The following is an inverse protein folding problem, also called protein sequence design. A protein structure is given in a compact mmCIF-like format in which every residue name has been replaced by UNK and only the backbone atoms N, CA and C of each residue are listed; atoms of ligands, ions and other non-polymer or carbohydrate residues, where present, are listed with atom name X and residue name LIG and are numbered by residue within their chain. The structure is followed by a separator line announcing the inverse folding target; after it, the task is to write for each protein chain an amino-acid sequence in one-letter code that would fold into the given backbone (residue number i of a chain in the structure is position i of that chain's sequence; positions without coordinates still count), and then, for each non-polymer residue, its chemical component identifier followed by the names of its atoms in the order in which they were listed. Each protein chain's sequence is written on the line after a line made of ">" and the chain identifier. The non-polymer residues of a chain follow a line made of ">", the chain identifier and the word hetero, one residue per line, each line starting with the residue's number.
data_IF_985936949726
#
_entry.id   IF_985936949726
#
_cell.length_a   1.000
_cell.length_b   1.000
_cell.length_c   1.000
_cell.angle_alpha   90.00
_cell.angle_beta   90.00
_cell.angle_gamma   90.00
#
_symmetry.space_group_name_H-M   'P 1'
#
loop_
_entity.id
_entity.type
_entity.pdbx_description
1 polymer ?
#
# COMPACT_ATOMS: atom_id res chain seq x y z
N UNK A 1 -48.10 30.43 60.17
CA UNK A 1 -46.96 30.53 59.34
C UNK A 1 -46.77 28.76 58.73
N UNK A 2 -47.65 28.31 58.79
CA UNK A 2 -48.00 26.58 58.17
C UNK A 2 -48.83 26.76 57.37
N UNK A 3 -49.56 27.67 56.49
CA UNK A 3 -50.57 27.61 55.19
C UNK A 3 -49.98 27.78 53.94
N UNK A 4 -48.86 28.93 54.09
CA UNK A 4 -48.11 29.18 52.65
C UNK A 4 -47.00 28.34 52.31
N UNK A 5 -46.52 27.08 53.14
CA UNK A 5 -45.73 26.27 52.90
C UNK A 5 -46.64 25.08 51.61
N UNK A 6 -47.73 25.00 52.03
CA UNK A 6 -48.51 23.41 51.32
C UNK A 6 -48.79 24.57 49.82
N UNK A 7 -49.09 25.94 49.11
CA UNK A 7 -48.80 26.21 47.99
C UNK A 7 -48.27 26.50 47.28
N UNK A 8 -46.65 26.33 47.83
CA UNK A 8 -45.47 26.57 47.20
C UNK A 8 -45.06 24.77 46.82
N UNK A 9 -45.91 23.99 47.17
CA UNK A 9 -45.43 22.37 47.09
C UNK A 9 -46.39 22.02 46.06
N UNK A 10 -47.68 22.39 45.92
CA UNK A 10 -48.85 22.47 44.82
C UNK A 10 -47.93 22.79 43.74
N UNK A 11 -47.45 23.69 43.52
CA UNK A 11 -47.51 24.43 42.29
C UNK A 11 -46.27 24.00 41.38
N UNK A 12 -45.46 23.50 42.45
CA UNK A 12 -43.76 22.97 42.42
C UNK A 12 -44.34 20.96 41.31
N UNK A 13 -45.52 20.68 42.07
CA UNK A 13 -45.44 19.51 41.46
C UNK A 13 -46.17 19.75 40.12
N UNK A 14 -46.81 20.45 40.10
CA UNK A 14 -47.75 20.82 38.87
C UNK A 14 -46.91 21.18 37.76
N UNK A 15 -46.06 22.17 37.93
CA UNK A 15 -45.01 22.68 37.42
C UNK A 15 -43.95 21.18 36.71
N UNK A 16 -43.53 20.24 37.16
CA UNK A 16 -42.69 19.21 37.71
C UNK A 16 -43.48 18.35 36.30
N UNK A 17 -44.44 18.13 36.68
CA UNK A 17 -45.54 17.36 35.77
C UNK A 17 -45.76 17.59 34.20
N UNK A 18 -45.97 19.39 34.55
CA UNK A 18 -46.08 20.06 32.85
C UNK A 18 -44.90 20.28 32.22
N UNK A 19 -43.55 19.97 33.03
CA UNK A 19 -42.33 19.91 32.10
C UNK A 19 -41.83 18.45 31.98
N UNK A 20 -42.36 17.46 32.55
CA UNK A 20 -42.01 16.05 32.17
C UNK A 20 -43.14 15.37 30.76
N UNK A 21 -44.46 15.94 31.34
CA UNK A 21 -45.15 15.97 29.95
C UNK A 21 -45.20 16.56 28.81
N UNK A 22 -44.31 17.86 28.70
CA UNK A 22 -43.30 18.73 27.44
C UNK A 22 -42.50 17.83 26.93
N UNK A 23 -41.61 16.96 27.80
CA UNK A 23 -40.38 16.18 27.14
C UNK A 23 -40.75 14.82 26.80
N UNK A 24 -41.91 14.39 27.18
CA UNK A 24 -42.47 12.85 26.89
C UNK A 24 -43.03 12.59 25.26
N UNK A 25 -43.17 13.51 24.30
CA UNK A 25 -43.08 13.42 22.87
C UNK A 25 -41.70 13.78 22.10
N UNK A 26 -40.82 14.15 22.84
CA UNK A 26 -39.41 14.27 22.14
C UNK A 26 -39.06 12.74 21.79
N UNK A 27 -39.53 11.79 23.41
CA UNK A 27 -38.83 10.85 23.26
C UNK A 27 -39.49 9.44 22.10
N UNK A 28 -41.07 10.01 21.67
CA UNK A 28 -41.65 8.89 20.91
C UNK A 28 -41.22 8.79 19.64
N UNK A 29 -40.44 9.55 18.95
CA UNK A 29 -40.42 9.75 17.77
C UNK A 29 -38.98 9.14 17.04
N UNK A 30 -38.28 8.34 17.54
CA UNK A 30 -37.27 7.36 17.44
C UNK A 30 -38.17 6.08 16.38
N UNK A 31 -38.44 7.17 15.03
CA UNK A 31 -39.42 6.14 13.66
C UNK A 31 -38.10 4.51 13.78
N UNK A 32 -38.45 3.58 14.37
CA UNK A 32 -37.78 2.49 14.05
C UNK A 32 -37.31 2.28 12.24
N UNK A 33 -36.18 2.21 12.30
CA UNK A 33 -35.49 2.34 11.06
C UNK A 33 -36.00 0.71 10.42
N UNK A 34 -36.53 1.12 8.97
CA UNK A 34 -37.13 -0.10 8.16
C UNK A 34 -35.95 -0.72 7.73
N UNK A 35 -35.77 -1.50 8.27
CA UNK A 35 -34.46 -2.67 7.94
C UNK A 35 -34.51 -3.76 6.67
N UNK A 36 -36.42 -3.53 6.45
CA UNK A 36 -36.79 -4.67 5.21
C UNK A 36 -35.71 -3.81 3.77
N UNK A 37 -35.27 -2.43 3.82
CA UNK A 37 -35.05 -2.05 2.37
C UNK A 37 -33.21 -1.06 3.11
N UNK A 38 -32.58 -1.20 2.01
CA UNK A 38 -31.24 -0.60 2.82
C UNK A 38 -31.44 1.30 2.05
N UNK A 39 -30.54 1.70 3.52
CA UNK A 39 -30.44 2.95 2.92
C UNK A 39 -29.98 3.75 1.65
N UNK A 40 -30.79 4.63 1.46
CA UNK A 40 -30.78 5.52 0.17
C UNK A 40 -28.92 5.46 -0.25
N UNK A 41 -28.02 4.84 -1.26
CA UNK A 41 -27.37 5.82 -1.40
C UNK A 41 -27.02 7.18 -1.57
N UNK A 42 -26.37 7.95 -0.63
CA UNK A 42 -26.18 9.08 -1.02
C UNK A 42 -25.08 9.82 -2.21
N UNK A 43 -24.84 11.02 -2.85
CA UNK A 43 -23.63 10.95 -3.75
C UNK A 43 -22.10 10.86 -3.37
N UNK A 44 -22.00 10.70 -4.85
CA UNK A 44 -20.40 10.73 -3.81
C UNK A 44 -19.80 11.77 -3.35
N UNK A 45 -19.17 11.09 -2.19
CA UNK A 45 -18.46 12.80 -1.46
C UNK A 45 -17.47 13.49 -2.86
N UNK A 46 -16.88 14.45 -2.75
CA UNK A 46 -15.83 14.96 -3.54
C UNK A 46 -15.01 15.14 -2.65
N UNK A 47 -13.90 14.41 -2.91
CA UNK A 47 -13.12 14.37 -2.19
C UNK A 47 -11.85 16.07 -2.19
N UNK A 48 -11.63 16.76 -1.41
CA UNK A 48 -10.47 17.47 -1.27
C UNK A 48 -9.34 17.68 -0.28
N UNK A 49 -8.44 17.71 -1.35
CA UNK A 49 -7.18 16.69 -0.82
C UNK A 49 -6.57 18.06 -0.70
N UNK A 50 -5.78 17.99 0.57
CA UNK A 50 -4.81 19.27 0.73
C UNK A 50 -3.89 19.31 -0.20
N UNK A 51 -3.31 20.99 -0.30
CA UNK A 51 -2.52 21.73 -1.65
C UNK A 51 -0.52 20.76 -1.25
N UNK A 52 -0.42 20.02 -2.13
CA UNK A 52 0.64 19.91 -2.19
C UNK A 52 1.88 20.72 -2.97
N UNK A 53 2.77 21.22 -1.94
CA UNK A 53 3.44 22.28 -1.60
C UNK A 53 4.94 21.77 -2.12
N UNK A 54 5.41 22.08 -3.53
CA UNK A 54 6.68 21.45 -4.31
C UNK A 54 7.55 22.32 -3.78
N UNK A 55 8.65 21.70 -3.35
CA UNK A 55 10.05 22.81 -2.97
C UNK A 55 10.83 21.68 -3.57
N UNK A 56 12.51 22.66 -2.73
CA UNK A 56 13.42 22.01 -3.30
C UNK A 56 14.42 22.15 -1.63
N UNK A 57 15.58 21.41 -1.69
CA UNK A 57 16.50 21.36 -0.87
C UNK A 57 18.15 22.61 -1.26
N UNK A 58 18.78 22.72 -0.69
CA UNK A 58 20.09 23.70 -1.93
C UNK A 58 20.50 22.15 -2.37
N UNK A 59 20.54 21.35 -2.13
CA UNK A 59 21.41 20.27 -2.90
C UNK A 59 20.67 19.65 -3.79
N UNK A 60 19.08 20.10 -4.25
CA UNK A 60 18.25 19.70 -5.35
C UNK A 60 17.71 18.81 -5.25
N UNK A 61 17.48 18.20 -3.78
CA UNK A 61 16.53 17.37 -3.52
C UNK A 61 14.83 17.98 -3.17
N UNK A 62 13.93 17.05 -3.43
CA UNK A 62 12.38 17.37 -3.98
C UNK A 62 12.33 17.48 -2.73
N UNK A 63 11.50 18.24 -2.34
CA UNK A 63 10.45 18.52 -1.06
C UNK A 63 8.86 18.33 -1.11
N UNK A 64 8.04 17.40 -1.12
CA UNK A 64 6.68 17.66 -1.21
C UNK A 64 6.20 17.53 0.24
N UNK A 65 5.44 19.27 0.58
CA UNK A 65 4.59 19.02 1.85
C UNK A 65 3.34 19.13 1.52
N UNK A 66 2.75 18.38 2.34
CA UNK A 66 0.91 18.65 2.80
C UNK A 66 1.02 18.85 4.07
N UNK A 67 -0.11 20.15 4.27
CA UNK A 67 -0.20 20.72 5.83
C UNK A 67 -1.73 19.83 6.05
N UNK A 68 -1.76 18.63 7.63
CA UNK A 68 -2.60 18.19 7.71
C UNK A 68 -2.84 18.59 9.00
N UNK A 69 -3.56 19.15 9.97
CA UNK A 69 -3.33 19.74 11.17
C UNK A 69 -4.40 19.19 12.21
N UNK A 70 -4.97 17.74 11.60
CA UNK A 70 -6.21 17.20 12.39
C UNK A 70 -5.62 16.70 13.77
N UNK A 71 -4.44 16.18 13.40
CA UNK A 71 -3.20 15.33 15.14
C UNK A 71 -2.18 15.99 14.96
N UNK A 72 -1.19 15.81 16.33
CA UNK A 72 -0.27 16.50 16.14
C UNK A 72 1.05 15.53 16.06
N UNK A 73 0.87 15.20 14.29
CA UNK A 73 1.80 14.17 14.51
C UNK A 73 2.46 14.23 12.75
N UNK A 74 3.59 13.84 12.21
CA UNK A 74 4.30 14.29 11.44
C UNK A 74 5.23 13.29 10.76
N UNK A 75 4.58 12.73 9.49
CA UNK A 75 4.88 11.65 8.55
C UNK A 75 6.17 11.94 7.50
N UNK A 76 7.44 11.60 7.64
CA UNK A 76 8.14 11.79 6.98
C UNK A 76 8.86 10.95 6.01
N UNK A 77 8.75 11.07 4.36
CA UNK A 77 9.02 9.48 3.76
C UNK A 77 9.80 10.21 2.66
N UNK A 78 11.29 9.99 3.23
CA UNK A 78 11.90 9.55 1.74
C UNK A 78 12.18 8.45 0.72
N UNK A 79 11.30 8.48 -0.15
CA UNK A 79 11.00 7.92 -1.39
C UNK A 79 12.76 7.96 -2.43
N UNK A 80 13.25 6.86 -2.50
CA UNK A 80 14.31 6.78 -3.74
C UNK A 80 13.84 5.93 -4.76
N UNK A 81 13.47 6.49 -5.87
CA UNK A 81 12.76 5.98 -7.20
C UNK A 81 13.92 5.13 -7.80
N UNK A 82 14.40 3.83 -6.80
CA UNK A 82 14.92 2.65 -7.20
C UNK A 82 14.70 1.64 -6.05
N UNK A 83 14.34 0.68 -6.47
CA UNK A 83 14.22 -0.98 -5.92
C UNK A 83 14.69 -1.90 -6.30
N UNK A 84 14.14 -3.20 -6.26
CA UNK A 84 14.90 -4.79 -6.75
C UNK A 84 15.09 -4.83 -7.95
N UNK A 85 14.09 -3.55 -9.51
CA UNK A 85 13.65 -4.00 -10.39
C UNK A 85 15.72 -3.07 -10.99
N UNK A 86 15.91 -2.27 -9.80
CA UNK A 86 17.19 -1.74 -10.47
C UNK A 86 18.69 -3.00 -9.67
N UNK A 87 18.69 -3.94 -9.35
CA UNK A 87 19.70 -5.15 -8.96
C UNK A 87 19.99 -5.73 -10.19
N UNK A 88 21.48 -5.56 -10.24
CA UNK A 88 22.47 -6.01 -11.24
C UNK A 88 21.95 -7.44 -11.57
N UNK A 89 22.26 -7.95 -12.99
CA UNK A 89 22.23 -9.29 -13.10
C UNK A 89 23.09 -10.70 -12.25
N UNK A 90 22.90 -11.62 -11.62
CA UNK A 90 23.06 -12.61 -10.56
C UNK A 90 23.37 -11.51 -9.38
N UNK A 91 23.04 -10.53 -9.10
CA UNK A 91 22.77 -10.10 -7.16
C UNK A 91 21.49 -9.74 -7.14
N UNK A 92 20.33 -10.51 -7.63
CA UNK A 92 18.91 -10.13 -7.17
C UNK A 92 18.93 -10.03 -5.93
N UNK A 93 18.07 -9.59 -5.43
CA UNK A 93 18.19 -8.96 -3.76
C UNK A 93 18.98 -7.79 -3.09
N UNK A 94 19.81 -7.66 -3.68
CA UNK A 94 20.60 -7.04 -3.57
C UNK A 94 19.89 -5.11 -2.97
N UNK A 95 18.87 -4.94 -3.64
CA UNK A 95 18.61 -3.67 -3.37
C UNK A 95 17.43 -4.21 -2.30
N UNK A 96 16.74 -4.65 -2.14
CA UNK A 96 16.14 -5.50 -0.50
C UNK A 96 16.56 -5.28 0.37
N UNK A 97 18.29 -6.18 0.55
CA UNK A 97 18.63 -6.43 1.07
C UNK A 97 19.80 -4.81 1.72
N UNK A 98 20.00 -4.32 1.13
CA UNK A 98 20.28 -3.06 0.99
C UNK A 98 19.39 -1.82 2.36
N UNK A 99 18.26 -2.00 1.28
CA UNK A 99 17.12 -1.16 2.19
C UNK A 99 16.67 -1.98 3.65
N UNK A 100 16.92 -3.37 4.04
CA UNK A 100 16.53 -3.87 5.24
C UNK A 100 17.89 -3.55 6.17
N UNK A 101 19.26 -3.12 5.38
CA UNK A 101 20.35 -2.90 6.34
C UNK A 101 20.76 -1.29 6.89
N UNK A 102 19.62 -0.71 5.92
CA UNK A 102 19.73 0.70 6.42
C UNK A 102 19.58 1.30 7.83
N UNK A 103 19.06 0.79 8.59
CA UNK A 103 18.60 0.92 10.15
C UNK A 103 19.50 -0.05 11.02
N UNK A 104 20.39 -1.03 10.83
CA UNK A 104 21.15 -1.97 11.48
C UNK A 104 22.45 -1.42 11.38
N UNK A 105 22.54 -0.18 11.44
CA UNK A 105 24.07 0.49 11.87
C UNK A 105 23.97 1.98 11.19
N UNK A 106 24.01 2.76 11.62
CA UNK A 106 24.10 4.38 10.71
C UNK A 106 24.38 5.54 11.96
N UNK A 107 25.70 6.14 11.09
CA UNK A 107 26.32 7.39 11.39
C UNK A 107 26.97 6.65 12.75
N UNK A 108 27.17 6.81 14.02
CA UNK A 108 27.88 6.35 15.41
C UNK A 108 27.30 5.32 15.70
N UNK A 109 25.81 5.06 15.62
CA UNK A 109 24.74 4.22 16.42
C UNK A 109 24.86 3.05 16.04
N UNK A 110 24.69 1.74 16.83
CA UNK A 110 23.94 0.28 16.56
C UNK A 110 22.55 0.30 16.02
N UNK A 111 22.13 -0.57 15.46
CA UNK A 111 20.39 -1.11 15.36
C UNK A 111 19.71 -0.41 17.12
N UNK A 112 20.41 -1.10 18.02
CA UNK A 112 19.65 -0.62 19.25
C UNK A 112 19.68 0.17 19.65
N UNK A 113 20.80 0.98 19.22
CA UNK A 113 20.95 2.57 20.01
C UNK A 113 19.85 3.47 19.13
N UNK A 114 19.69 3.06 17.94
CA UNK A 114 18.33 3.33 16.60
C UNK A 114 16.94 3.34 17.57
N UNK A 115 17.30 1.86 17.41
CA UNK A 115 15.57 1.47 18.55
C UNK A 115 14.97 2.19 19.53
N UNK A 116 16.14 2.23 20.29
CA UNK A 116 15.69 3.02 21.55
C UNK A 116 15.62 4.08 21.74
N UNK A 117 16.62 5.08 21.05
CA UNK A 117 16.46 6.56 20.62
C UNK A 117 15.04 6.52 19.78
N UNK A 118 14.30 6.12 18.87
CA UNK A 118 13.16 6.11 18.08
C UNK A 118 11.91 6.05 19.90
N UNK A 119 12.14 4.89 20.14
CA UNK A 119 11.15 4.68 20.72
C UNK A 119 10.90 5.46 22.27
N UNK A 120 12.32 6.48 22.52
CA UNK A 120 12.51 6.95 23.57
C UNK A 120 11.45 8.56 22.95
N UNK A 121 11.39 8.67 21.59
CA UNK A 121 10.76 9.82 21.24
C UNK A 121 9.60 9.38 20.84
N UNK A 122 8.51 8.43 20.93
CA UNK A 122 7.68 7.84 20.46
C UNK A 122 7.04 8.11 19.05
N UNK A 123 8.92 7.76 17.89
CA UNK A 123 8.73 7.67 16.55
C UNK A 123 8.62 6.34 16.31
N UNK A 124 8.58 6.18 15.08
CA UNK A 124 7.95 4.66 14.22
C UNK A 124 9.34 4.95 13.10
N UNK A 125 10.33 4.44 12.84
CA UNK A 125 11.24 4.63 11.41
C UNK A 125 11.07 2.85 10.79
N UNK A 126 10.95 2.90 9.51
CA UNK A 126 10.64 1.94 8.81
C UNK A 126 11.20 1.99 7.42
N UNK A 127 12.14 1.02 7.03
CA UNK A 127 12.91 0.98 6.08
C UNK A 127 12.00 -0.22 4.93
N UNK A 128 11.87 0.00 3.70
CA UNK A 128 11.27 -0.66 3.08
C UNK A 128 11.89 -0.43 1.33
N UNK A 129 11.62 -1.96 0.16
CA UNK A 129 12.09 -1.86 -0.56
C UNK A 129 10.79 -2.66 -1.52
N UNK A 130 10.23 -2.08 -2.37
CA UNK A 130 9.29 -2.70 -3.74
C UNK A 130 10.59 -2.79 -4.54
N UNK A 131 9.91 -3.30 -6.13
CA UNK A 131 10.28 -3.33 -6.99
C UNK A 131 10.82 -2.15 -8.09
N UNK A 132 9.89 -1.23 -7.61
CA UNK A 132 10.21 0.06 -8.34
C UNK A 132 10.65 1.11 -7.16
N UNK A 133 10.66 0.79 -5.94
CA UNK A 133 11.21 2.08 -5.40
C UNK A 133 11.54 1.69 -4.04
N UNK A 134 12.31 1.98 -3.47
CA UNK A 134 12.99 1.92 -1.83
C UNK A 134 12.19 2.87 -0.73
N UNK A 135 12.10 3.00 0.35
CA UNK A 135 11.87 4.38 1.28
C UNK A 135 12.25 4.44 2.64
N UNK A 136 12.31 5.15 3.04
CA UNK A 136 12.84 5.12 4.57
C UNK A 136 11.83 6.37 5.26
N UNK A 137 10.89 5.52 6.21
CA UNK A 137 9.63 6.59 6.60
C UNK A 137 9.84 6.92 8.44
N UNK A 138 9.81 7.78 8.53
CA UNK A 138 9.06 8.34 10.10
C UNK A 138 8.15 8.96 10.29
N UNK A 139 7.44 8.47 11.05
CA UNK A 139 6.07 8.26 12.10
C UNK A 139 6.49 9.62 13.50
N UNK A 140 6.03 10.07 13.30
CA UNK A 140 6.53 11.44 14.62
C UNK A 140 5.46 12.09 15.56
N UNK A 141 5.53 12.33 16.93
CA UNK A 141 4.50 13.77 17.59
C UNK A 141 5.67 14.79 17.00
N UNK A 142 4.93 15.39 16.45
CA UNK A 142 5.74 17.32 15.92
C UNK A 142 6.27 17.36 16.99
N UNK A 143 5.98 17.72 18.32
CA UNK A 143 6.92 18.02 19.37
C UNK A 143 8.62 17.16 19.50
N UNK A 144 8.55 16.27 19.02
CA UNK A 144 9.55 15.17 18.57
C UNK A 144 10.21 15.01 17.09
N UNK A 145 9.57 15.64 16.28
CA UNK A 145 10.20 15.93 14.80
C UNK A 145 11.49 16.43 15.16
N UNK A 146 12.09 17.21 15.54
CA UNK A 146 13.33 17.98 15.41
C UNK A 146 14.18 17.07 16.16
N UNK A 147 14.12 15.99 17.28
CA UNK A 147 15.17 15.09 17.54
C UNK A 147 15.10 13.61 16.94
N UNK A 148 14.23 13.66 16.19
CA UNK A 148 13.83 12.35 15.24
C UNK A 148 14.69 12.41 13.72
N UNK A 149 14.23 13.65 13.06
CA UNK A 149 14.48 13.99 11.98
C UNK A 149 16.68 13.54 11.96
N UNK A 150 17.25 13.85 12.86
CA UNK A 150 18.36 13.66 12.81
C UNK A 150 18.81 11.93 12.83
N UNK A 151 18.43 11.15 12.91
CA UNK A 151 18.08 9.62 13.49
C UNK A 151 17.39 8.90 12.25
N UNK A 152 16.50 9.53 11.60
CA UNK A 152 15.84 9.15 9.89
C UNK A 152 17.39 9.29 9.24
N UNK A 153 17.68 10.52 9.19
CA UNK A 153 18.70 11.34 8.72
C UNK A 153 19.93 10.13 8.30
N UNK A 154 20.55 9.96 9.68
CA UNK A 154 21.17 8.65 9.87
C UNK A 154 20.92 7.49 9.16
N UNK A 155 20.01 7.10 9.41
CA UNK A 155 19.58 6.01 8.33
C UNK A 155 19.79 5.77 6.86
N UNK A 156 19.30 6.89 6.80
CA UNK A 156 18.98 7.44 5.61
C UNK A 156 20.29 7.87 4.51
N UNK A 157 21.23 8.58 5.23
CA UNK A 157 22.67 9.14 4.58
C UNK A 157 23.52 8.69 4.52
N UNK A 158 23.84 7.82 6.24
CA UNK A 158 25.43 7.34 6.47
C UNK A 158 24.78 5.53 7.43
N UNK A 159 24.55 4.99 6.38
CA UNK A 159 23.67 3.63 6.98
C UNK A 159 25.68 2.79 6.91
N UNK A 160 25.69 2.21 7.72
CA UNK A 160 27.35 1.59 7.99
C UNK A 160 27.44 0.00 7.43
N UNK A 161 26.35 -0.45 7.18
CA UNK A 161 26.09 -1.84 6.75
C UNK A 161 27.19 -2.91 7.67
N UNK A 162 26.79 -3.21 8.52
CA UNK A 162 27.51 -3.76 9.81
C UNK A 162 27.73 -5.38 9.06
N UNK A 163 28.64 -5.95 8.97
CA UNK A 163 28.94 -7.43 8.58
C UNK A 163 28.34 -8.65 9.12
N UNK A 164 28.04 -8.37 10.64
CA UNK A 164 27.17 -8.86 11.35
C UNK A 164 26.38 -9.36 11.12
N UNK A 165 25.81 -7.81 11.18
CA UNK A 165 23.82 -7.60 10.63
C UNK A 165 23.73 -8.36 9.55
N UNK A 166 24.31 -7.70 8.18
CA UNK A 166 24.08 -8.80 6.78
C UNK A 166 24.32 -10.59 7.14
N UNK A 167 24.79 -10.97 8.04
CA UNK A 167 24.85 -12.44 7.98
C UNK A 167 23.50 -12.72 9.03
N UNK A 168 23.21 -11.91 9.86
CA UNK A 168 21.68 -12.22 10.41
C UNK A 168 20.63 -12.27 9.35
N UNK A 169 20.72 -11.14 8.68
CA UNK A 169 19.48 -10.56 8.20
C UNK A 169 19.79 -12.25 6.57
N UNK A 170 20.51 -12.34 6.39
CA UNK A 170 21.29 -13.58 5.35
C UNK A 170 20.47 -14.84 5.77
N UNK A 171 20.72 -15.30 6.73
CA UNK A 171 20.11 -16.59 7.75
C UNK A 171 19.14 -16.23 7.65
N UNK A 172 18.17 -15.23 7.70
CA UNK A 172 16.71 -15.19 8.49
C UNK A 172 16.27 -15.66 7.07
N UNK A 173 16.54 -14.89 6.01
CA UNK A 173 16.07 -14.70 4.25
C UNK A 173 16.28 -16.29 4.16
N UNK A 174 17.37 -16.60 4.10
CA UNK A 174 17.25 -18.19 3.84
C UNK A 174 16.18 -19.01 4.87
N UNK A 175 16.73 -18.71 5.88
CA UNK A 175 15.43 -19.48 6.71
C UNK A 175 14.10 -19.55 6.02
N UNK A 176 13.53 -18.52 6.07
CA UNK A 176 12.22 -17.60 5.56
C UNK A 176 11.90 -18.43 3.90
N UNK A 177 13.08 -18.41 3.03
CA UNK A 177 12.50 -19.40 1.67
C UNK A 177 12.89 -20.85 2.19
N UNK A 178 13.23 -21.41 3.04
CA UNK A 178 13.36 -22.43 3.21
C UNK A 178 11.68 -23.44 3.85
N UNK A 179 11.69 -22.45 4.69
CA UNK A 179 9.87 -22.47 5.27
C UNK A 179 9.15 -22.35 4.32
N UNK A 180 9.28 -21.81 3.56
CA UNK A 180 8.47 -20.94 1.97
C UNK A 180 7.88 -22.57 1.33
N UNK A 181 8.99 -23.53 1.71
CA UNK A 181 8.72 -24.60 0.71
C UNK A 181 7.75 -25.31 0.51
N UNK A 182 7.77 -25.64 2.45
CA UNK A 182 6.36 -26.08 2.76
C UNK A 182 5.03 -25.37 2.81
N UNK A 183 4.96 -23.95 2.16
CA UNK A 183 3.69 -23.57 1.62
C UNK A 183 3.48 -23.42 0.58
N UNK A 184 1.83 -24.07 0.32
CA UNK A 184 1.95 -23.91 -1.53
C UNK A 184 1.59 -22.26 -1.54
N UNK A 185 0.99 -21.62 -0.34
CA UNK A 185 0.73 -19.89 -1.23
C UNK A 185 1.96 -19.29 -1.43
N UNK A 186 3.01 -19.94 -0.76
CA UNK A 186 4.77 -18.91 -1.08
C UNK A 186 5.18 -19.56 -2.17
N UNK A 187 4.77 -20.92 -2.59
CA UNK A 187 5.61 -21.26 -3.89
C UNK A 187 4.39 -21.01 -4.89
N UNK A 188 3.61 -21.02 -5.27
CA UNK A 188 2.87 -19.75 -6.37
C UNK A 188 3.24 -18.43 -6.01
N UNK A 189 3.20 -17.88 -5.03
CA UNK A 189 3.97 -16.32 -4.87
C UNK A 189 5.37 -16.61 -6.02
N UNK A 190 6.11 -17.52 -5.86
CA UNK A 190 7.36 -17.33 -6.50
C UNK A 190 7.48 -17.91 -7.77
N UNK A 191 6.43 -18.67 -7.96
CA UNK A 191 6.67 -19.44 -9.36
C UNK A 191 5.37 -18.99 -10.51
N UNK A 192 4.69 -17.91 -9.86
CA UNK A 192 3.46 -17.44 -10.99
C UNK A 192 4.53 -15.96 -11.47
N UNK A 193 5.31 -15.24 -10.94
CA UNK A 193 5.42 -14.22 -11.63
C UNK A 193 6.68 -14.99 -12.85
N UNK A 194 7.35 -15.89 -11.89
CA UNK A 194 8.63 -16.70 -13.29
C UNK A 194 7.92 -17.21 -14.48
N UNK A 195 6.69 -17.58 -14.14
CA UNK A 195 5.95 -18.33 -15.57
C UNK A 195 5.56 -17.04 -16.56
N UNK A 196 5.14 -15.82 -15.84
CA UNK A 196 4.79 -15.13 -16.87
C UNK A 196 5.55 -13.97 -17.56
N UNK A 197 6.63 -13.81 -16.44
CA UNK A 197 7.76 -12.81 -17.17
C UNK A 197 9.33 -13.09 -17.71
N UNK A 198 9.33 -14.87 -17.24
CA UNK A 198 10.26 -15.50 -17.50
C UNK A 198 11.31 -15.50 -16.44
N UNK A 199 12.23 -16.08 -16.27
CA UNK A 199 13.80 -15.89 -15.39
C UNK A 199 14.53 -14.96 -15.32
N UNK A 200 14.46 -13.88 -16.36
CA UNK A 200 15.93 -13.13 -16.75
C UNK A 200 14.85 -11.36 -16.44
N UNK A 201 13.77 -11.75 -16.97
CA UNK A 201 13.12 -10.56 -16.44
C UNK A 201 13.08 -10.17 -14.99
N UNK A 202 13.10 -8.68 -14.70
CA UNK A 202 12.76 -8.64 -13.28
C UNK A 202 11.49 -8.60 -12.73
N UNK A 203 10.69 -8.59 -12.96
CA UNK A 203 9.45 -8.99 -12.95
C UNK A 203 8.86 -10.31 -12.20
N UNK A 204 9.59 -10.85 -13.00
CA UNK A 204 10.04 -12.34 -12.98
C UNK A 204 10.45 -12.98 -11.79
N UNK A 205 11.19 -12.25 -11.27
CA UNK A 205 12.67 -13.06 -10.50
C UNK A 205 11.50 -12.08 -8.81
N UNK A 206 12.35 -13.08 -7.82
CA UNK A 206 12.11 -12.19 -6.30
C UNK A 206 12.91 -10.74 -6.12
N UNK A 207 11.88 -10.02 -5.40
CA UNK A 207 12.31 -9.12 -4.99
C UNK A 207 13.53 -9.34 -3.89
N UNK A 208 13.21 -10.23 -3.21
CA UNK A 208 13.70 -10.33 -2.07
C UNK A 208 15.22 -11.51 -2.65
N UNK A 209 15.40 -11.41 -4.11
CA UNK A 209 16.39 -12.65 -4.25
C UNK A 209 16.36 -14.26 -3.99
N UNK A 210 16.90 -15.15 -4.64
CA UNK A 210 16.71 -16.22 -4.76
C UNK A 210 18.04 -17.01 -3.60
N UNK A 211 17.76 -18.10 -3.06
CA UNK A 211 18.99 -18.52 -2.33
C UNK A 211 20.69 -18.46 -2.96
N UNK A 212 21.11 -18.48 -4.18
CA UNK A 212 22.46 -18.57 -4.87
C UNK A 212 23.08 -16.97 -4.55
N UNK A 213 21.97 -16.18 -4.77
CA UNK A 213 21.88 -14.53 -4.96
C UNK A 213 22.18 -14.32 -3.40
N UNK A 214 21.22 -14.59 -2.97
CA UNK A 214 21.45 -14.11 -1.38
C UNK A 214 22.95 -14.54 -0.55
N UNK A 215 23.51 -15.37 -0.47
CA UNK A 215 24.43 -16.39 -0.22
C UNK A 215 25.62 -15.73 -0.85
N UNK A 216 25.86 -15.14 -1.57
CA UNK A 216 26.84 -14.40 -2.70
C UNK A 216 26.67 -13.23 -2.19
N UNK A 217 25.98 -12.20 -1.92
CA UNK A 217 25.93 -11.00 -1.80
C UNK A 217 26.95 -10.48 -0.40
N UNK A 218 27.42 -9.58 -0.57
CA UNK A 218 28.44 -9.30 0.60
C UNK A 218 28.33 -7.53 0.44
N UNK A 219 28.88 -6.94 2.01
CA UNK A 219 28.95 -5.51 2.07
C UNK A 219 29.46 -4.52 1.06
N UNK A 220 30.43 -5.04 0.21
CA UNK A 220 30.54 -4.03 -1.06
C UNK A 220 29.32 -4.09 -2.03
N UNK A 221 28.65 -5.06 -2.25
CA UNK A 221 27.80 -5.31 -3.07
C UNK A 221 26.30 -4.29 -2.46
N UNK A 222 25.80 -3.88 -1.42
CA UNK A 222 25.10 -3.41 -0.78
C UNK A 222 25.58 -2.17 -0.95
N UNK A 223 26.78 -1.74 -0.63
CA UNK A 223 27.17 -0.33 -0.90
C UNK A 223 27.03 0.24 -1.97
N UNK A 224 27.92 -0.35 -2.57
CA UNK A 224 28.07 -0.27 -4.29
C UNK A 224 26.13 0.16 -4.83
N UNK A 225 25.48 -0.63 -4.43
CA UNK A 225 24.20 -0.63 -4.91
C UNK A 225 23.27 0.92 -3.91
N UNK A 226 23.69 1.11 -2.83
CA UNK A 226 23.62 2.28 -2.38
C UNK A 226 24.05 3.51 -2.77
N UNK A 227 25.05 3.42 -3.20
CA UNK A 227 25.92 4.55 -3.49
C UNK A 227 25.66 5.06 -4.65
N UNK A 228 24.83 3.60 -5.56
CA UNK A 228 24.29 4.01 -6.92
C UNK A 228 23.00 4.54 -6.93
N UNK A 229 21.81 4.59 -6.20
CA UNK A 229 20.76 4.93 -6.11
C UNK A 229 20.10 5.50 -5.07
N UNK A 230 20.63 5.79 -3.65
CA UNK A 230 20.40 6.69 -2.78
C UNK A 230 21.22 7.71 -2.82
N UNK A 231 20.67 8.95 -3.78
CA UNK A 231 21.20 10.34 -4.24
C UNK A 231 19.91 11.61 -4.28
N UNK A 232 20.21 12.57 -4.08
CA UNK A 232 18.87 13.42 -3.55
C UNK A 232 18.53 14.11 -5.06
N UNK A 233 18.98 13.64 -6.12
CA UNK A 233 18.56 13.34 -7.75
C UNK A 233 17.60 12.60 -7.67
N UNK A 234 17.55 11.42 -7.29
CA UNK A 234 17.05 10.37 -7.12
C UNK A 234 15.70 10.10 -6.27
N UNK A 235 15.49 10.97 -5.53
CA UNK A 235 15.00 10.72 -4.23
C UNK A 235 13.75 12.37 -4.09
N UNK A 236 12.86 12.15 -3.10
CA UNK A 236 12.04 12.68 -2.93
C UNK A 236 11.32 12.76 -1.47
N UNK A 237 11.54 13.94 -0.92
CA UNK A 237 11.16 13.77 0.89
C UNK A 237 9.73 14.18 0.53
N UNK A 238 8.87 13.23 0.58
CA UNK A 238 7.54 13.69 1.31
C UNK A 238 6.86 14.37 2.75
N UNK A 239 6.40 14.88 3.39
CA UNK A 239 6.17 15.60 4.52
C UNK A 239 4.74 15.74 4.38
N UNK A 240 4.20 14.81 5.28
CA UNK A 240 2.39 14.89 5.83
C UNK A 240 2.48 15.16 7.34
N UNK A 241 1.44 16.06 7.38
CA UNK A 241 1.23 16.56 8.94
C UNK A 241 1.18 17.89 9.29
N UNK A 242 1.06 18.01 11.13
CA UNK A 242 0.97 19.06 11.88
C UNK A 242 2.36 20.42 11.27
N UNK A 243 2.43 20.22 10.43
CA UNK A 243 4.01 21.35 10.03
C UNK A 243 2.89 22.28 8.81
N UNK A 244 4.47 23.86 9.01
CA UNK A 244 4.08 24.57 7.64
C UNK A 244 5.57 24.79 6.90
N UNK A 245 5.47 24.34 5.48
CA UNK A 245 6.83 24.81 4.97
C UNK A 245 7.97 25.63 5.85
N UNK A 246 7.64 26.75 6.67
CA UNK A 246 8.22 27.44 7.33
C UNK A 246 8.53 27.00 8.32
N UNK A 247 8.21 26.35 9.01
CA UNK A 247 8.80 25.08 10.33
C UNK A 247 9.98 24.02 9.43
N UNK A 248 9.17 23.36 8.92
CA UNK A 248 10.37 22.04 8.23
C UNK A 248 11.38 22.32 7.58
N UNK A 249 11.28 23.03 6.66
CA UNK A 249 11.68 23.50 5.45
C UNK A 249 13.57 23.86 6.21
N UNK A 250 13.90 24.00 7.21
CA UNK A 250 15.01 24.69 7.81
C UNK A 250 15.80 23.23 8.86
N UNK A 251 14.99 23.01 9.20
CA UNK A 251 15.29 21.61 9.93
C UNK A 251 15.69 19.91 8.51
N UNK A 252 14.41 20.40 7.29
CA UNK A 252 15.26 19.55 6.10
C UNK A 252 16.46 20.02 5.56
N UNK A 253 16.78 21.18 5.87
CA UNK A 253 17.92 21.55 5.22
C UNK A 253 18.99 21.55 6.12
N UNK A 254 18.72 21.87 7.61
CA UNK A 254 19.84 20.83 8.10
C UNK A 254 20.28 19.61 8.03
N UNK A 255 19.31 19.15 8.17
CA UNK A 255 19.32 17.72 8.22
C UNK A 255 19.98 16.55 6.87
N UNK A 256 19.19 17.11 5.82
CA UNK A 256 19.37 16.18 4.55
C UNK A 256 20.27 17.33 3.18
N UNK A 257 20.38 18.68 3.77
CA UNK A 257 20.87 19.55 2.56
C UNK A 257 22.60 19.24 2.15
N UNK A 258 22.93 18.98 3.31
CA UNK A 258 24.02 18.08 3.13
C UNK A 258 24.97 16.95 1.97
N UNK A 259 23.39 16.32 1.75
CA UNK A 259 23.72 15.05 0.90
C UNK A 259 24.16 15.32 -0.39
N UNK A 260 24.90 14.88 -1.05
CA UNK A 260 25.45 14.81 -2.21
C UNK A 260 25.48 13.45 -2.91
N UNK A 261 25.15 14.14 -4.50
CA UNK A 261 25.75 12.82 -5.47
C UNK A 261 26.89 12.42 -5.27
N UNK A 262 27.04 11.24 -5.81
CA UNK A 262 28.60 10.62 -6.29
C UNK A 262 28.59 11.12 -7.35
N UNK A 263 28.37 12.01 -8.16
CA UNK A 263 28.97 12.88 -9.36
C UNK A 263 28.29 11.74 -10.56
N UNK A 264 27.79 10.45 -10.68
CA UNK A 264 27.52 9.78 -12.13
C UNK A 264 25.82 10.40 -12.24
N UNK A 265 25.47 9.92 -13.12
CA UNK A 265 24.16 10.31 -13.53
C UNK A 265 23.27 9.07 -12.44
N UNK A 266 22.00 9.77 -12.16
CA UNK A 266 21.21 8.31 -11.65
C UNK A 266 21.13 7.49 -12.52
N UNK A 267 21.26 6.01 -12.01
CA UNK A 267 20.94 5.15 -13.20
C UNK A 267 19.10 4.72 -12.83
N UNK A 268 18.49 5.45 -13.90
CA UNK A 268 16.87 4.39 -13.86
C UNK A 268 17.11 2.82 -14.51
N UNK A 269 16.08 2.41 -13.64
CA UNK A 269 15.93 0.75 -13.91
C UNK A 269 15.11 1.12 -14.89
N UNK A 270 15.38 0.39 -16.26
CA UNK A 270 14.50 0.05 -17.20
C UNK A 270 14.32 -1.37 -17.17
N UNK A 271 12.85 -1.47 -16.93
CA UNK A 271 12.21 -2.77 -16.54
C UNK A 271 11.51 -2.76 -17.96
N UNK A 272 11.96 -3.69 -19.10
CA UNK A 272 11.81 -4.17 -20.80
C UNK A 272 10.33 -4.53 -20.19
N UNK A 273 9.75 -4.45 -21.98
CA UNK A 273 8.20 -4.52 -21.49
C UNK A 273 8.06 -6.46 -22.09
N UNK A 274 7.31 -6.72 -21.16
CA UNK A 274 7.40 -8.46 -21.23
C UNK A 274 6.74 -9.14 -22.34
N UNK A 275 6.33 -9.75 -23.42
CA UNK A 275 5.67 -10.48 -24.23
C UNK A 275 4.33 -10.79 -23.40
N UNK A 276 3.51 -10.87 -24.27
CA UNK A 276 2.23 -11.76 -23.77
C UNK A 276 2.36 -13.23 -24.26
N UNK A 277 1.62 -13.97 -23.37
CA UNK A 277 1.59 -15.37 -24.08
C UNK A 277 1.06 -15.54 -25.29
N UNK A 278 1.69 -16.17 -25.88
CA UNK A 278 0.36 -16.69 -27.34
C UNK A 278 -0.25 -17.44 -26.98
N UNK A 279 -0.41 -18.60 -26.06
CA UNK A 279 -1.24 -19.13 -26.06
C UNK A 279 -1.56 -19.96 -24.39
N UNK A 280 -2.72 -20.61 -23.93
CA UNK A 280 -3.20 -21.02 -22.58
C UNK A 280 -1.47 -22.31 -22.10
N UNK A 281 -0.91 -21.47 -21.44
CA UNK A 281 -0.13 -22.65 -20.54
C UNK A 281 -0.79 -23.06 -18.98
N UNK A 282 -0.68 -24.40 -19.20
CA UNK A 282 -0.85 -24.70 -17.29
C UNK A 282 0.38 -25.48 -17.09
N UNK A 283 0.78 -25.18 -15.77
CA UNK A 283 1.71 -25.48 -15.22
C UNK A 283 1.21 -26.55 -13.63
N UNK A 284 2.00 -27.07 -12.98
CA UNK A 284 1.67 -28.37 -12.07
C UNK A 284 2.50 -28.18 -11.26
N UNK A 285 2.54 -28.12 -10.29
CA UNK A 285 2.92 -28.40 -9.12
C UNK A 285 2.45 -28.78 -8.06
N UNK A 286 3.31 -30.26 -8.33
CA UNK A 286 3.35 -31.40 -7.08
C UNK A 286 3.27 -31.22 -5.86
N UNK A 287 2.41 -30.83 -4.93
CA UNK A 287 2.69 -30.93 -3.56
C UNK A 287 1.96 -32.08 -2.83
N UNK A 288 2.31 -33.36 -2.83
CA UNK A 288 1.44 -34.03 -2.03
C UNK A 288 1.10 -33.65 -0.47
N UNK A 289 -0.54 -34.12 -0.17
CA UNK A 289 -0.67 -34.30 1.00
C UNK A 289 -1.08 -32.92 1.62
N UNK A 290 -1.15 -31.66 0.24
CA UNK A 290 -1.82 -30.42 0.62
C UNK A 290 -2.96 -30.84 0.71
N UNK A 291 -4.17 -29.79 1.67
CA UNK A 291 -5.43 -29.92 1.82
C UNK A 291 -6.24 -29.27 1.06
N UNK A 292 -5.46 -28.25 0.24
CA UNK A 292 -5.98 -27.23 -0.76
C UNK A 292 -5.02 -27.32 -2.06
N UNK A 293 -5.65 -27.19 -3.22
CA UNK A 293 -5.06 -26.61 -4.12
C UNK A 293 -5.01 -24.98 -4.03
N UNK A 294 -3.73 -24.67 -4.68
CA UNK A 294 -3.45 -23.33 -4.78
C UNK A 294 -3.40 -22.59 -6.55
N UNK A 295 -4.61 -22.16 -6.95
CA UNK A 295 -4.42 -22.11 -8.40
C UNK A 295 -4.49 -20.70 -7.72
N UNK A 296 -3.67 -20.02 -9.40
CA UNK A 296 -3.41 -18.74 -9.57
C UNK A 296 -3.76 -18.75 -11.70
N UNK A 297 -4.00 -17.87 -12.05
CA UNK A 297 -4.64 -17.61 -13.15
C UNK A 297 -3.84 -16.21 -13.65
N UNK A 298 -3.34 -16.00 -14.94
CA UNK A 298 -3.35 -14.28 -15.35
C UNK A 298 -2.54 -14.52 -16.18
N UNK A 299 -1.88 -13.21 -16.94
CA UNK A 299 -1.39 -12.83 -17.81
C UNK A 299 -0.20 -11.21 -17.09
N UNK A 300 0.29 -11.07 -18.25
CA UNK A 300 1.30 -9.64 -18.14
C UNK A 300 -0.08 -8.10 -18.51
N UNK A 301 -0.08 -7.98 -17.53
CA UNK A 301 -1.30 -6.68 -17.53
C UNK A 301 -0.64 -5.28 -17.67
N UNK A 302 -1.17 -4.21 -17.05
CA UNK A 302 -0.77 -3.01 -17.84
C UNK A 302 0.03 -1.99 -16.41
N UNK A 303 0.91 -1.21 -16.84
CA UNK A 303 1.43 0.18 -15.58
C UNK A 303 0.61 0.68 -15.14
N UNK A 304 0.80 1.11 -13.58
CA UNK A 304 -0.11 2.33 -12.86
C UNK A 304 -0.17 3.62 -14.06
N UNK A 305 0.36 3.82 -14.93
CA UNK A 305 0.32 5.16 -15.93
C UNK A 305 -0.76 4.86 -17.16
N UNK A 306 -1.00 3.58 -16.55
CA UNK A 306 -2.49 3.32 -18.17
C UNK A 306 -3.56 4.41 -17.49
N UNK A 307 -4.06 4.61 -18.97
CA UNK A 307 -5.01 5.67 -18.83
C UNK A 307 -6.34 4.97 -18.52
N UNK A 308 -6.28 3.48 -18.85
CA UNK A 308 -7.46 2.81 -17.92
C UNK A 308 -7.60 2.64 -16.64
N UNK A 309 -7.10 3.53 -15.93
CA UNK A 309 -7.02 3.15 -14.59
C UNK A 309 -8.29 2.61 -13.71
N UNK A 310 -8.68 3.79 -14.37
CA UNK A 310 -10.65 3.90 -13.16
C UNK A 310 -11.50 2.65 -13.83
N UNK A 311 -11.54 2.34 -14.86
CA UNK A 311 -12.04 1.43 -15.40
C UNK A 311 -11.39 -0.20 -15.13
N UNK A 312 -10.30 -0.23 -15.30
CA UNK A 312 -10.12 -1.20 -14.48
C UNK A 312 -10.43 -1.80 -12.90
N UNK A 313 -9.98 -0.62 -12.30
CA UNK A 313 -10.35 -0.60 -10.84
C UNK A 313 -11.78 -1.12 -10.67
N UNK A 314 -12.81 -0.26 -11.75
CA UNK A 314 -14.46 -1.20 -11.62
C UNK A 314 -14.52 -2.51 -12.39
N UNK A 315 -13.90 -2.64 -12.94
CA UNK A 315 -13.65 -4.32 -13.69
C UNK A 315 -12.99 -5.09 -12.36
N UNK A 316 -12.24 -4.88 -11.83
CA UNK A 316 -11.66 -5.91 -10.82
C UNK A 316 -12.45 -5.77 -9.62
N UNK A 317 -12.78 -4.61 -9.31
CA UNK A 317 -14.01 -4.51 -8.32
C UNK A 317 -15.46 -5.93 -8.79
N UNK A 318 -16.31 -6.08 -10.15
CA UNK A 318 -16.72 -6.89 -10.53
C UNK A 318 -16.28 -8.04 -10.61
N UNK A 319 -15.23 -8.45 -10.71
CA UNK A 319 -14.67 -9.81 -11.31
C UNK A 319 -13.87 -10.66 -9.67
N UNK A 320 -13.05 -9.69 -9.27
CA UNK A 320 -12.87 -10.55 -8.08
C UNK A 320 -12.19 -9.52 -7.01
N UNK A 321 -12.21 -8.07 -6.83
CA UNK A 321 -11.65 -6.97 -6.10
C UNK A 321 -12.45 -6.83 -5.45
N UNK A 322 -13.90 -7.35 -4.57
CA UNK A 322 -14.72 -7.22 -3.69
C UNK A 322 -15.53 -8.34 -3.21
N UNK A 323 -15.80 -8.48 -2.29
CA UNK A 323 -16.57 -9.69 -1.46
C UNK A 323 -17.59 -10.11 -2.43
N UNK A 324 -18.15 -9.42 -2.41
CA UNK A 324 -19.50 -9.71 -3.63
C UNK A 324 -19.32 -9.53 -5.27
N UNK A 325 -18.17 -10.12 -4.93
CA UNK A 325 -17.65 -10.00 -7.11
C UNK A 325 -17.89 -11.22 -7.49
N UNK A 326 -17.89 -11.23 -8.85
CA UNK A 326 -18.35 -12.98 -9.66
C UNK A 326 -17.78 -13.78 -9.13
N UNK A 327 -16.10 -13.70 -8.62
CA UNK A 327 -15.65 -15.02 -8.34
C UNK A 327 -16.05 -15.39 -6.96
N UNK A 328 -16.20 -14.49 -5.97
CA UNK A 328 -16.51 -15.06 -4.81
C UNK A 328 -17.83 -15.64 -5.14
N UNK A 329 -18.92 -14.96 -5.66
CA UNK A 329 -20.40 -15.25 -5.86
C UNK A 329 -20.40 -16.89 -6.31
N UNK A 330 -19.30 -16.98 -7.29
CA UNK A 330 -19.41 -18.65 -8.07
C UNK A 330 -18.83 -19.09 -7.29
N UNK A 331 -16.98 -19.12 -6.99
CA UNK A 331 -16.22 -20.18 -6.39
C UNK A 331 -16.80 -20.21 -4.93
N UNK A 332 -17.04 -19.38 -4.12
CA UNK A 332 -16.95 -19.79 -2.97
C UNK A 332 -18.62 -19.72 -2.45
N UNK A 333 -19.72 -18.79 -3.20
CA UNK A 333 -21.06 -18.66 -2.44
C UNK A 333 -22.19 -19.99 -2.84
N UNK A 334 -22.25 -20.24 -4.63
CA UNK A 334 -22.42 -21.00 -5.01
C UNK A 334 -21.91 -22.50 -5.14
N UNK A 335 -20.95 -22.32 -5.51
CA UNK A 335 -20.50 -23.77 -5.56
C UNK A 335 -19.52 -24.44 -4.11
N UNK A 336 -18.94 -24.05 -3.42
CA UNK A 336 -18.60 -23.99 -1.86
C UNK A 336 -17.22 -24.38 -2.08
N UNK A 337 -16.35 -24.22 -3.66
CA UNK A 337 -15.10 -24.89 -3.82
C UNK A 337 -13.74 -24.09 -3.28
N UNK A 338 -14.03 -22.87 -2.58
CA UNK A 338 -12.84 -22.05 -1.80
C UNK A 338 -13.34 -21.28 -0.45
N UNK A 339 -12.84 -20.92 0.06
CA UNK A 339 -13.40 -20.02 1.20
C UNK A 339 -13.61 -18.65 0.54
N UNK A 340 -12.62 -18.15 -0.34
CA UNK A 340 -12.76 -16.73 -1.09
C UNK A 340 -11.60 -16.81 -2.71
N UNK A 341 -11.98 -16.14 -3.35
CA UNK A 341 -11.55 -16.20 -4.56
C UNK A 341 -11.30 -14.43 -5.04
N UNK A 342 -10.47 -13.99 -5.30
CA UNK A 342 -9.51 -12.58 -5.69
C UNK A 342 -9.30 -12.78 -7.06
N UNK A 343 -9.20 -11.21 -7.89
CA UNK A 343 -8.46 -11.07 -9.21
C UNK A 343 -7.51 -9.43 -8.40
N UNK A 344 -6.56 -8.98 -9.18
CA UNK A 344 -5.64 -7.91 -8.68
C UNK A 344 -4.89 -7.58 -10.31
N UNK A 345 -4.92 -6.34 -10.52
CA UNK A 345 -4.22 -5.82 -11.30
C UNK A 345 -2.81 -5.42 -10.05
N UNK A 346 -2.11 -6.00 -10.57
CA UNK A 346 -0.07 -5.54 -9.60
C UNK A 346 0.41 -4.36 -10.82
N UNK A 347 -0.51 -3.43 -10.47
CA UNK A 347 -0.07 -1.94 -11.25
C UNK A 347 1.65 -1.70 -10.85
N UNK A 348 2.75 -1.65 -11.85
CA UNK A 348 3.99 -1.29 -11.57
C UNK A 348 4.04 -0.29 -12.33
N UNK A 349 5.85 0.29 -12.55
CA UNK A 349 6.15 0.71 -13.18
C UNK A 349 6.06 0.55 -14.96
N UNK A 350 6.34 -0.43 -14.70
CA UNK A 350 6.49 -1.08 -15.75
C UNK A 350 4.95 -2.33 -16.09
N UNK A 351 4.22 -2.69 -17.06
CA UNK A 351 3.18 -3.46 -16.78
C UNK A 351 3.70 -4.52 -15.79
N UNK A 352 2.93 -4.54 -14.73
CA UNK A 352 2.87 -5.52 -14.07
C UNK A 352 1.64 -6.70 -14.07
N UNK A 353 1.38 -7.72 -13.60
CA UNK A 353 0.45 -8.78 -13.73
C UNK A 353 -0.64 -8.81 -13.30
N UNK A 354 -1.88 -9.03 -14.16
CA UNK A 354 -2.91 -9.37 -13.96
C UNK A 354 -2.96 -11.01 -13.49
N UNK A 355 -4.01 -10.67 -12.18
CA UNK A 355 -3.65 -12.43 -11.92
C UNK A 355 -5.10 -12.51 -11.02
N UNK A 356 -5.88 -13.71 -11.05
CA UNK A 356 -6.96 -14.44 -10.15
C UNK A 356 -6.13 -15.52 -9.53
N UNK A 357 -7.12 -15.46 -8.45
CA UNK A 357 -6.56 -16.60 -7.76
C UNK A 357 -7.92 -17.45 -6.04
N UNK A 358 -7.60 -18.59 -6.05
CA UNK A 358 -8.04 -18.89 -4.85
C UNK A 358 -7.87 -20.21 -4.50
N UNK A 359 -8.08 -20.56 -3.25
CA UNK A 359 -7.37 -21.90 -3.03
C UNK A 359 -8.76 -22.73 -2.68
N UNK A 360 -8.22 -23.87 -2.89
CA UNK A 360 -9.63 -24.48 -3.15
C UNK A 360 -9.34 -25.99 -2.63
N UNK A 361 -10.61 -26.77 -2.53
CA UNK A 361 -10.51 -28.46 -2.45
C UNK A 361 -10.18 -28.92 -3.19
N UNK A 362 -8.95 -30.22 -3.00
CA UNK A 362 -8.23 -30.56 -3.95
C UNK A 362 -8.85 -31.77 -4.90
N UNK A 363 -9.78 -31.67 -4.51
CA UNK A 363 -10.76 -32.82 -5.71
C UNK A 363 -11.66 -32.01 -6.15
N UNK A 364 -11.92 -30.59 -6.00
CA UNK A 364 -12.88 -29.78 -6.87
C UNK A 364 -12.07 -28.74 -7.90
N UNK A 365 -10.38 -28.70 -7.41
CA UNK A 365 -9.22 -28.46 -8.47
C UNK A 365 -9.98 -28.03 -10.06
N UNK A 366 -10.47 -28.91 -10.97
CA UNK A 366 -10.87 -29.13 -11.89
C UNK A 366 -12.04 -27.95 -12.12
N UNK A 367 -12.86 -28.23 -11.43
CA UNK A 367 -14.05 -27.66 -11.42
C UNK A 367 -14.04 -26.35 -11.41
N UNK A 368 -13.12 -26.03 -10.70
CA UNK A 368 -13.05 -24.70 -9.99
C UNK A 368 -11.87 -24.21 -11.20
N UNK A 369 -10.95 -24.29 -11.23
CA UNK A 369 -10.85 -23.73 -12.61
C UNK A 369 -11.69 -23.61 -14.22
N UNK A 370 -12.28 -24.52 -14.08
CA UNK A 370 -13.65 -24.09 -15.23
C UNK A 370 -14.63 -22.99 -14.87
N UNK A 371 -14.77 -23.09 -13.38
CA UNK A 371 -15.36 -21.70 -13.13
C UNK A 371 -14.97 -20.51 -13.19
N UNK A 372 -13.24 -20.53 -13.19
CA UNK A 372 -12.54 -19.03 -13.55
C UNK A 372 -12.78 -18.70 -14.82
N UNK A 373 -12.66 -19.33 -15.43
CA UNK A 373 -13.00 -19.41 -17.36
C UNK A 373 -14.14 -18.75 -17.51
N UNK A 374 -14.94 -19.67 -16.68
CA UNK A 374 -16.30 -19.20 -16.90
C UNK A 374 -16.92 -17.46 -17.00
N UNK A 375 -15.80 -17.37 -15.44
CA UNK A 375 -16.33 -15.61 -15.07
C UNK A 375 -14.89 -14.83 -15.77
N UNK A 376 -13.74 -15.02 -16.14
CA UNK A 376 -13.13 -14.54 -17.44
C UNK A 376 -13.40 -14.27 -18.69
N UNK A 377 -14.47 -15.25 -19.30
CA UNK A 377 -15.13 -15.15 -20.15
C UNK A 377 -16.69 -14.35 -20.19
N UNK A 378 -16.82 -14.44 -19.58
CA UNK A 378 -18.25 -13.52 -18.86
C UNK A 378 -18.19 -12.08 -18.84
N UNK A 379 -17.01 -11.68 -18.00
CA UNK A 379 -16.74 -10.27 -17.94
C UNK A 379 -16.39 -10.03 -19.52
N UNK A 380 -15.91 -10.23 -20.42
CA UNK A 380 -15.94 -10.01 -22.06
C UNK A 380 -17.02 -9.67 -22.54
N UNK A 381 -18.51 -9.54 -21.96
CA UNK A 381 -19.87 -9.39 -22.19
C UNK A 381 -20.39 -8.15 -21.49
N UNK A 382 -21.11 -7.23 -21.87
CA UNK A 382 -21.51 -5.68 -21.54
C UNK A 382 -21.81 -6.02 -20.14
N UNK A 383 -21.41 -5.57 -19.34
CA UNK A 383 -21.73 -5.63 -18.11
C UNK A 383 -23.15 -4.83 -17.80
N UNK A 384 -24.82 -6.10 -16.66
CA UNK A 384 -25.15 -5.37 -16.02
C UNK A 384 -25.37 -4.39 -15.52
N UNK A 385 -26.23 -3.27 -16.02
CA UNK A 385 -26.45 -2.18 -15.61
C UNK A 385 -26.09 -1.84 -13.58
N UNK A 386 -27.10 -2.28 -13.32
CA UNK A 386 -26.85 -2.99 -11.82
C UNK A 386 -26.00 -2.92 -11.17
N UNK A 387 -25.10 -3.88 -11.57
CA UNK A 387 -24.19 -4.58 -11.37
C UNK A 387 -22.69 -3.52 -11.33
N UNK A 388 -22.69 -3.05 -12.42
CA UNK A 388 -22.07 -1.81 -13.23
C UNK A 388 -21.77 -0.59 -11.44
N UNK A 389 -23.46 -0.18 -11.68
CA UNK A 389 -23.82 1.25 -10.67
C UNK A 389 -23.28 0.71 -9.30
N UNK A 390 -23.23 -0.44 -9.23
CA UNK A 390 -22.90 -1.50 -7.43
C UNK A 390 -21.11 -0.99 -7.48
N UNK A 391 -20.14 -1.53 -8.24
CA UNK A 391 -19.35 -1.53 -8.48
C UNK A 391 -18.99 -0.05 -8.46
N UNK A 392 -19.00 0.93 -9.32
CA UNK A 392 -19.03 2.30 -9.28
C UNK A 392 -19.00 2.89 -8.14
N UNK A 393 -19.81 2.35 -7.20
CA UNK A 393 -20.17 3.50 -5.89
C UNK A 393 -19.87 2.15 -5.15
N UNK A 394 -19.07 1.41 -5.14
CA UNK A 394 -18.13 0.56 -4.17
C UNK A 394 -16.79 1.42 -4.10
N UNK A 395 -16.43 1.71 -5.68
CA UNK A 395 -14.80 2.78 -5.48
C UNK A 395 -15.05 3.45 -4.86
N UNK A 396 -16.32 4.14 -5.58
CA UNK A 396 -16.19 5.85 -5.68
C UNK A 396 -16.44 6.32 -3.90
N UNK A 397 -17.35 5.31 -3.26
CA UNK A 397 -17.40 5.59 -2.14
C UNK A 397 -16.27 5.01 -0.68
N UNK A 398 -15.66 4.03 -1.42
CA UNK A 398 -14.24 3.49 -0.70
C UNK A 398 -13.71 4.86 -0.69
N UNK A 399 -12.99 5.39 -1.74
CA UNK A 399 -11.78 5.96 -2.39
C UNK A 399 -11.49 7.04 -0.95
N UNK A 400 -12.31 8.22 -0.59
CA UNK A 400 -12.24 8.57 0.71
C UNK A 400 -11.22 8.39 1.50
N UNK A 401 -11.63 7.26 2.54
CA UNK A 401 -10.69 6.11 2.98
C UNK A 401 -9.25 6.35 3.23
N UNK A 402 -9.21 5.91 1.85
CA UNK A 402 -7.99 5.96 1.73
C UNK A 402 -7.23 7.00 2.05
N UNK A 403 -7.44 8.02 2.78
CA UNK A 403 -6.65 9.62 2.83
C UNK A 403 -7.34 10.33 4.24
N UNK A 404 -7.65 9.16 5.18
CA UNK A 404 -8.50 9.44 6.36
C UNK A 404 -7.03 9.81 7.53
N UNK A 405 -5.81 9.29 7.48
CA UNK A 405 -4.98 8.88 8.53
C UNK A 405 -3.62 9.94 7.31
N UNK A 406 -2.68 10.60 8.78
CA UNK A 406 -1.41 11.25 7.91
C UNK A 406 -0.50 10.28 6.88
N UNK A 407 -0.79 8.98 7.45
CA UNK A 407 0.33 7.91 6.73
C UNK A 407 -0.17 7.30 5.42
N UNK A 408 -1.98 7.20 5.22
CA UNK A 408 -2.38 7.00 4.41
C UNK A 408 -2.64 8.03 3.19
N UNK A 409 -2.51 9.02 3.66
CA UNK A 409 -2.22 10.31 2.59
C UNK A 409 -0.23 10.55 2.49
N UNK A 410 0.16 10.12 3.06
CA UNK A 410 1.70 9.83 2.65
C UNK A 410 2.23 8.92 1.63
N UNK A 411 1.10 7.61 1.68
CA UNK A 411 1.54 6.64 1.06
C UNK A 411 0.74 6.60 -0.24
N UNK A 412 -0.30 7.62 -0.25
CA UNK A 412 -1.13 7.83 -1.61
C UNK A 412 0.06 8.88 -2.48
N UNK A 413 0.37 9.93 -1.69
CA UNK A 413 1.73 10.82 -2.48
C UNK A 413 2.73 9.88 -2.99
N UNK A 414 2.77 9.06 -2.27
CA UNK A 414 4.60 8.12 -2.87
C UNK A 414 4.05 7.47 -3.97
N UNK A 415 2.35 7.46 -4.48
CA UNK A 415 2.40 6.79 -5.73
C UNK A 415 2.40 7.87 -6.94
N UNK A 416 2.12 9.02 -6.68
CA UNK A 416 2.84 10.31 -7.28
C UNK A 416 4.11 10.13 -7.77
N UNK A 417 4.80 10.23 -6.56
CA UNK A 417 6.40 10.40 -6.94
C UNK A 417 7.10 9.14 -7.86
N UNK A 418 6.30 7.56 -7.48
CA UNK A 418 7.09 6.49 -8.46
C UNK A 418 6.59 6.23 -9.55
N UNK A 419 5.12 6.42 -9.83
CA UNK A 419 4.51 6.67 -11.15
C UNK A 419 4.80 7.34 -11.87
N UNK A 420 5.28 8.80 -11.40
CA UNK A 420 5.08 9.93 -11.89
C UNK A 420 3.60 10.57 -12.52
N UNK A 421 3.06 10.32 -11.61
CA UNK A 421 1.31 10.77 -11.54
C UNK A 421 1.23 12.11 -11.24
N UNK A 422 -0.10 12.70 -12.40
CA UNK A 422 -0.46 13.96 -11.98
C UNK A 422 -0.66 14.37 -10.85
N UNK A 423 -0.77 15.73 -10.28
CA UNK A 423 -0.97 15.91 -8.93
C UNK A 423 -2.84 15.98 -8.78
N UNK A 424 -3.63 16.10 -9.72
CA UNK A 424 -4.63 15.84 -10.03
C UNK A 424 -5.33 14.78 -10.05
N UNK A 425 -4.43 13.48 -10.24
CA UNK A 425 -4.90 12.09 -10.44
C UNK A 425 -6.05 11.49 -9.11
N UNK A 426 -5.63 11.95 -8.32
CA UNK A 426 -6.73 11.51 -7.23
C UNK A 426 -8.16 12.06 -6.60
N UNK A 427 -7.72 13.55 -7.23
CA UNK A 427 -9.16 14.60 -7.17
C UNK A 427 -10.01 14.27 -8.43
N UNK A 428 -9.52 13.86 -9.47
CA UNK A 428 -10.26 13.44 -10.51
C UNK A 428 -10.41 11.92 -10.43
N UNK A 429 -9.96 11.24 -9.70
CA UNK A 429 -10.57 9.70 -9.53
C UNK A 429 -11.98 9.45 -10.03
N UNK A 430 -12.81 9.87 -8.95
CA UNK A 430 -14.20 9.88 -8.64
C UNK A 430 -14.93 10.44 -9.69
N UNK A 431 -14.48 11.23 -10.53
CA UNK A 431 -15.52 11.52 -11.49
C UNK A 431 -15.01 10.78 -12.93
N UNK A 432 -13.92 10.21 -12.86
CA UNK A 432 -13.24 9.09 -14.12
C UNK A 432 -14.30 7.67 -13.07
N UNK A 433 -14.08 7.13 -12.75
CA UNK A 433 -15.07 6.22 -12.33
C UNK A 433 -16.30 6.19 -12.27
N UNK A 434 -17.29 7.54 -12.12
CA UNK A 434 -18.58 7.73 -12.76
C UNK A 434 -18.65 7.53 -14.15
N UNK A 435 -17.80 8.02 -15.17
CA UNK A 435 -17.69 7.80 -16.46
C UNK A 435 -17.76 6.64 -17.13
N UNK A 436 -17.30 5.42 -15.98
CA UNK A 436 -17.02 4.22 -16.70
C UNK A 436 -18.43 3.81 -17.54
N UNK A 437 -18.36 3.58 -18.47
CA UNK A 437 -19.10 2.48 -19.07
C UNK A 437 -19.57 1.06 -19.15
N UNK A 438 -20.16 0.28 -19.63
CA UNK A 438 -20.33 -1.47 -19.65
C UNK A 438 -20.01 -1.98 -20.87
#
# INVERSE_FOLDING_TARGET
>A
MISDFRLLISDFRTVLVLLLAAVAPVILSAQKADRAKPPAIGPAPSLKLPTIQKQKLSNGLAVWIVEHHEVPLAQVNLIVRSGSAADPIGKFGVGSLAAAMLDEGAGSRSSLDLADGLEFLGANLTTTSSFDYSAVRLSVPVSKLGDALPLMADVALRPTFPAAELDRLRKERLTNLLQARDNPGALIQLAFPRIVYGPTHRYGTSANGLPPAIEALTVADLQAFYRAHYRPDNATLLVVGDVTPATILPALEKTFGSWKSAGMAALVAEVPTAPQLKSRQVYIVDKPEAAQTQIRIGWVGVPRSTPDYAALQVLNTILGGSFTSRLNQNLRERNGYAYGASSVFDMRLSAGPFQTSANVQTDKTGDAVKEFFNELNAILTPVPAEELTKAKNYVALGFPSEFESTGDLAQKLEELVVYNLPDETFTTFVAAVSRVTA
#
